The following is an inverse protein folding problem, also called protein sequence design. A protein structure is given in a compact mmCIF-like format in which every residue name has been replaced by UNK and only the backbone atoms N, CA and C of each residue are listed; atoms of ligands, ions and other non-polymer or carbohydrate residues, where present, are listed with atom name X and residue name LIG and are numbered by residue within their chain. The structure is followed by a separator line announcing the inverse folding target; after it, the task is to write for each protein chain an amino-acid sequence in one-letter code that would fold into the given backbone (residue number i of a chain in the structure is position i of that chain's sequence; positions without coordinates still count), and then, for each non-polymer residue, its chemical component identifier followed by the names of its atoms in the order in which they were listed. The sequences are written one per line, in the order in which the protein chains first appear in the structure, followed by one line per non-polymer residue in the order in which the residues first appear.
data_IF_022832024292
#
_entry.id   IF_022832024292
#
_cell.length_a   1.000
_cell.length_b   1.000
_cell.length_c   1.000
_cell.angle_alpha   90.00
_cell.angle_beta   90.00
_cell.angle_gamma   90.00
#
_symmetry.space_group_name_H-M   'P 1'
#
loop_
_entity.id
_entity.type
_entity.pdbx_description
1 polymer ?
#
# COMPACT_ATOMS: atom_id res chain seq x y z
N UNK A 1 26.81 1.94 -12.73
CA UNK A 1 25.90 1.38 -14.08
C UNK A 1 24.54 1.69 -13.66
N UNK A 2 24.14 3.08 -13.99
CA UNK A 2 22.95 3.58 -13.84
C UNK A 2 22.12 2.12 -14.97
N UNK A 3 21.26 1.59 -14.45
CA UNK A 3 20.42 0.65 -14.34
C UNK A 3 19.42 1.78 -14.86
N UNK A 4 18.97 2.33 -16.56
CA UNK A 4 18.10 2.84 -16.68
C UNK A 4 16.80 2.31 -16.27
N UNK A 5 15.83 2.60 -15.52
CA UNK A 5 14.61 1.55 -14.89
C UNK A 5 13.56 2.61 -16.27
N UNK A 6 12.93 1.69 -16.88
CA UNK A 6 11.88 2.83 -17.65
C UNK A 6 10.83 3.46 -16.57
N UNK A 7 10.31 4.29 -17.08
CA UNK A 7 9.18 4.89 -15.91
C UNK A 7 7.92 4.33 -16.32
N UNK A 8 7.26 4.45 -15.17
CA UNK A 8 5.81 3.88 -15.93
C UNK A 8 4.60 5.09 -15.28
N UNK A 9 3.93 5.01 -16.16
CA UNK A 9 2.46 5.72 -16.28
C UNK A 9 1.27 5.30 -16.14
N UNK A 10 0.48 5.58 -14.93
CA UNK A 10 -1.27 5.41 -15.09
C UNK A 10 -1.85 6.84 -15.07
N UNK A 11 -3.55 6.18 -15.51
CA UNK A 11 -4.64 7.05 -15.66
C UNK A 11 -4.40 7.79 -14.77
N UNK A 12 -4.80 8.92 -14.43
CA UNK A 12 -5.32 9.53 -12.62
C UNK A 12 -7.16 10.03 -13.03
N UNK A 13 -7.54 9.82 -12.53
CA UNK A 13 -9.21 9.76 -12.04
C UNK A 13 -10.03 9.90 -11.05
N UNK A 14 -10.57 11.85 -11.65
CA UNK A 14 -10.89 12.32 -10.18
C UNK A 14 -12.56 11.41 -9.79
N UNK A 15 -12.57 11.10 -8.79
CA UNK A 15 -14.02 11.07 -8.06
C UNK A 15 -14.83 11.69 -7.98
N UNK A 16 -16.02 12.02 -9.08
CA UNK A 16 -17.24 12.96 -9.13
C UNK A 16 -17.63 13.04 -7.64
N UNK A 17 -17.96 12.16 -6.08
CA UNK A 17 -18.41 12.08 -5.60
C UNK A 17 -17.69 12.26 -4.23
N UNK A 18 -16.18 11.91 -4.48
CA UNK A 18 -15.40 12.44 -3.00
C UNK A 18 -14.59 13.08 -2.88
N UNK A 19 -14.22 14.14 -4.77
CA UNK A 19 -13.52 14.99 -5.42
C UNK A 19 -12.02 14.17 -5.01
N UNK A 20 -11.68 12.89 -4.87
CA UNK A 20 -10.47 12.13 -4.63
C UNK A 20 -9.79 11.62 -5.79
N UNK A 21 -8.82 11.46 -6.20
CA UNK A 21 -7.83 10.89 -6.87
C UNK A 21 -7.57 9.55 -7.07
N UNK A 22 -7.81 8.84 -7.89
CA UNK A 22 -7.75 7.29 -7.91
C UNK A 22 -7.03 7.10 -9.32
N UNK A 23 -5.53 5.86 -8.88
CA UNK A 23 -5.18 5.11 -10.09
C UNK A 23 -5.66 3.42 -10.11
N UNK A 24 -5.76 3.40 -11.54
CA UNK A 24 -6.15 1.49 -11.57
C UNK A 24 -4.63 0.32 -11.14
N UNK A 25 -3.90 0.28 -10.28
CA UNK A 25 -2.52 -0.56 -10.42
C UNK A 25 -2.80 -1.37 -9.70
N UNK A 26 -3.82 -2.12 -8.76
CA UNK A 26 -3.85 -3.31 -8.59
C UNK A 26 -5.31 -4.14 -9.07
N UNK A 27 -4.49 -4.46 -10.13
CA UNK A 27 -5.41 -5.51 -11.08
C UNK A 27 -6.39 -4.51 -11.69
N UNK A 28 -5.71 -3.43 -11.83
CA UNK A 28 -7.42 -2.59 -12.61
C UNK A 28 -8.38 -2.12 -11.62
N UNK A 29 -7.95 -2.66 -10.10
CA UNK A 29 -8.35 -1.78 -8.95
C UNK A 29 -7.92 -0.47 -8.73
N UNK A 30 -8.86 0.58 -8.56
CA UNK A 30 -8.31 1.70 -8.04
C UNK A 30 -7.50 1.64 -6.51
N UNK A 31 -6.42 2.21 -6.47
CA UNK A 31 -5.77 3.04 -5.58
C UNK A 31 -5.65 4.44 -4.97
N UNK A 32 -6.96 4.86 -4.00
CA UNK A 32 -6.44 6.32 -3.93
C UNK A 32 -5.25 6.95 -3.99
N UNK A 33 -4.62 8.25 -4.55
CA UNK A 33 -3.28 8.93 -3.98
C UNK A 33 -3.58 10.01 -3.20
N UNK A 34 -2.51 9.45 -1.78
CA UNK A 34 -1.81 10.10 -0.99
C UNK A 34 -0.68 11.12 -1.19
N UNK A 35 -1.08 12.02 -1.77
CA UNK A 35 0.58 12.82 -1.47
C UNK A 35 0.96 13.35 -0.08
N UNK A 36 0.47 12.76 1.17
CA UNK A 36 1.54 12.85 2.21
C UNK A 36 1.46 11.01 2.76
N UNK A 37 0.79 10.44 2.00
CA UNK A 37 0.81 9.26 2.50
C UNK A 37 2.29 8.20 2.21
N UNK A 38 2.68 7.50 3.69
CA UNK A 38 4.26 7.37 3.25
C UNK A 38 4.20 5.76 3.01
N UNK A 39 3.51 5.37 3.00
CA UNK A 39 2.95 3.68 2.54
C UNK A 39 1.91 3.29 1.48
N UNK A 40 2.29 2.36 0.96
CA UNK A 40 0.84 1.45 -0.12
C UNK A 40 0.21 1.17 0.47
N UNK A 41 -1.18 0.93 0.96
CA UNK A 41 -1.95 -0.19 1.57
C UNK A 41 -2.91 -0.60 0.44
N UNK A 42 -3.39 -1.65 1.14
CA UNK A 42 -4.58 -2.05 0.18
C UNK A 42 -5.25 -3.24 0.79
N UNK A 43 -6.60 -3.61 0.88
CA UNK A 43 -7.09 -4.52 1.01
C UNK A 43 -6.56 -5.80 0.07
N UNK A 44 -6.38 -7.21 1.18
CA UNK A 44 -5.59 -8.06 0.37
C UNK A 44 -6.60 -9.05 0.46
N UNK A 45 -6.98 -10.40 -0.29
CA UNK A 45 -8.18 -11.45 -0.71
C UNK A 45 -8.70 -11.87 0.89
N UNK A 46 -9.97 -11.66 1.46
CA UNK A 46 -10.60 -11.95 2.70
C UNK A 46 -10.21 -13.30 3.02
N UNK A 47 -9.05 -12.97 4.06
CA UNK A 47 -8.68 -14.17 5.25
C UNK A 47 -7.93 -15.32 3.92
N UNK A 48 -7.74 -15.24 2.71
CA UNK A 48 -6.65 -16.30 2.51
C UNK A 48 -5.26 -15.90 2.82
N UNK A 49 -4.69 -16.94 2.94
CA UNK A 49 -3.25 -17.13 3.19
C UNK A 49 -2.31 -16.18 2.14
N UNK A 50 -1.52 -15.26 2.76
CA UNK A 50 -0.43 -14.50 1.55
C UNK A 50 0.51 -14.24 2.79
N UNK A 51 1.62 -14.52 1.50
CA UNK A 51 3.15 -14.06 2.37
C UNK A 51 3.06 -12.66 3.59
N UNK A 52 3.38 -13.23 4.05
CA UNK A 52 4.09 -11.77 5.06
C UNK A 52 5.81 -11.60 5.25
N UNK A 53 6.46 -10.26 5.15
CA UNK A 53 7.58 -9.86 6.09
C UNK A 53 7.62 -10.35 7.77
N UNK A 54 8.83 -11.09 7.76
CA UNK A 54 8.87 -11.28 9.13
C UNK A 54 9.32 -9.73 9.92
N UNK A 55 9.05 -9.46 11.25
CA UNK A 55 8.96 -8.49 11.89
C UNK A 55 10.27 -8.07 12.55
N UNK A 56 11.77 -9.10 12.06
CA UNK A 56 13.11 -8.39 12.03
C UNK A 56 13.56 -8.15 10.41
N UNK A 57 12.68 -7.83 9.48
CA UNK A 57 13.01 -7.80 8.49
C UNK A 57 13.15 -6.20 8.16
N UNK A 58 14.14 -5.37 7.58
CA UNK A 58 14.53 -3.86 7.45
C UNK A 58 13.56 -3.27 6.58
N UNK A 59 12.64 -4.01 5.61
CA UNK A 59 11.89 -2.94 5.17
C UNK A 59 10.85 -2.82 6.65
N UNK A 60 10.38 -3.93 7.64
CA UNK A 60 9.17 -3.81 8.83
C UNK A 60 9.67 -2.98 9.77
N UNK A 61 10.79 -2.57 9.80
CA UNK A 61 11.79 -1.46 10.71
C UNK A 61 11.60 -0.36 10.42
N UNK A 62 11.50 0.18 9.13
CA UNK A 62 11.07 1.62 8.14
C UNK A 62 10.02 1.50 8.52
N UNK A 63 9.25 0.97 8.09
CA UNK A 63 7.57 1.47 7.94
C UNK A 63 6.88 1.72 9.52
N UNK A 64 7.46 1.02 10.26
CA UNK A 64 7.01 1.62 11.94
C UNK A 64 7.42 2.91 12.33
N UNK A 65 8.28 3.44 10.94
CA UNK A 65 8.22 5.32 11.77
C UNK A 65 7.19 6.18 11.50
N UNK A 66 6.48 5.32 10.02
CA UNK A 66 5.28 6.13 10.04
C UNK A 66 3.75 5.86 10.93
N UNK A 67 4.22 5.41 12.04
CA UNK A 67 3.11 5.16 13.22
C UNK A 67 2.32 6.01 13.22
N UNK A 68 0.86 6.23 12.87
CA UNK A 68 0.22 7.34 13.34
C UNK A 68 -0.12 7.25 14.96
N UNK A 69 -0.38 8.67 15.19
CA UNK A 69 -0.47 8.97 16.48
C UNK A 69 -1.05 8.30 17.46
N UNK A 70 -2.28 8.14 17.09
CA UNK A 70 -3.21 7.70 17.40
C UNK A 70 -3.38 6.21 17.57
N UNK A 71 -2.54 5.16 17.00
CA UNK A 71 -2.09 3.46 17.44
C UNK A 71 -1.39 3.59 18.34
N UNK A 72 -1.93 2.20 18.99
CA UNK A 72 -0.84 1.70 19.95
C UNK A 72 0.00 1.10 19.24
N UNK A 73 1.46 1.48 20.31
CA UNK A 73 2.58 0.61 20.28
C UNK A 73 2.81 -0.54 20.57
N UNK A 74 2.69 -1.44 19.30
CA UNK A 74 2.56 -2.93 19.18
C UNK A 74 3.85 -3.67 19.05
N UNK A 75 5.04 -2.57 18.74
CA UNK A 75 6.53 -3.39 18.42
C UNK A 75 5.83 -3.04 17.01
N UNK A 76 7.31 -4.35 16.65
CA UNK A 76 7.52 -3.90 15.01
C UNK A 76 6.71 -5.26 14.69
N UNK A 77 5.81 -6.16 15.36
CA UNK A 77 5.37 -6.97 14.69
C UNK A 77 4.37 -7.78 15.79
N UNK A 78 3.39 -8.89 15.37
CA UNK A 78 2.83 -9.44 15.97
C UNK A 78 3.10 -11.16 16.21
N UNK A 79 2.84 -11.88 16.66
CA UNK A 79 3.32 -13.18 16.73
C UNK A 79 2.63 -14.25 15.71
N UNK A 80 2.95 -15.04 14.88
CA UNK A 80 2.29 -15.94 14.28
C UNK A 80 1.44 -16.85 14.56
N UNK A 81 0.21 -17.20 14.31
CA UNK A 81 -1.19 -17.88 15.19
C UNK A 81 -0.55 -19.14 15.18
N UNK A 82 0.04 -19.41 14.03
CA UNK A 82 0.29 -20.70 13.14
C UNK A 82 1.54 -21.36 14.10
N UNK A 83 2.77 -20.29 14.18
CA UNK A 83 4.06 -20.52 14.75
C UNK A 83 4.18 -19.66 15.96
N UNK A 84 4.24 -19.26 17.22
CA UNK A 84 4.59 -18.52 18.03
C UNK A 84 6.27 -18.02 17.91
N UNK A 85 7.36 -18.67 17.45
CA UNK A 85 8.49 -18.97 17.21
C UNK A 85 8.40 -17.47 16.02
N UNK A 86 7.34 -17.45 15.36
CA UNK A 86 7.54 -16.22 13.88
C UNK A 86 6.37 -15.26 14.52
N UNK A 87 7.42 -13.93 13.87
CA UNK A 87 6.42 -13.02 14.16
C UNK A 87 6.21 -12.37 12.55
N UNK A 88 4.99 -11.73 12.37
CA UNK A 88 4.67 -11.08 11.09
C UNK A 88 4.67 -9.32 11.66
N UNK A 89 5.27 -8.73 10.00
CA UNK A 89 5.02 -6.89 10.34
C UNK A 89 4.30 -6.77 10.17
N UNK A 90 3.77 -6.17 11.22
CA UNK A 90 2.57 -4.98 11.14
C UNK A 90 2.55 -3.61 11.30
N UNK A 91 2.63 -2.93 10.17
CA UNK A 91 2.43 -1.62 10.21
C UNK A 91 1.18 -1.13 10.29
N UNK A 92 1.10 -0.08 10.40
CA UNK A 92 -0.05 1.06 10.74
C UNK A 92 -0.51 1.70 9.53
N UNK A 93 -1.51 1.07 8.80
CA UNK A 93 -1.90 2.09 7.77
C UNK A 93 -2.78 3.36 8.37
N UNK A 94 -3.19 4.34 7.59
CA UNK A 94 -3.73 5.43 7.82
C UNK A 94 -4.63 5.81 6.62
N UNK A 95 -5.99 5.78 7.12
CA UNK A 95 -7.16 6.45 5.89
C UNK A 95 -7.33 8.04 6.33
N UNK A 96 -6.07 8.87 5.39
CA UNK A 96 -6.43 10.44 5.83
C UNK A 96 -7.64 10.87 5.32
N UNK A 97 -8.70 10.34 4.78
CA UNK A 97 -10.09 10.54 4.52
C UNK A 97 -11.00 10.08 5.88
N UNK A 98 -10.97 9.45 6.39
CA UNK A 98 -11.47 8.94 7.36
C UNK A 98 -10.98 9.24 8.87
N UNK A 99 -9.90 9.42 8.68
CA UNK A 99 -8.60 9.49 10.36
C UNK A 99 -8.14 8.17 10.81
N UNK A 100 -9.10 7.30 10.00
CA UNK A 100 -9.00 5.82 10.67
C UNK A 100 -7.90 5.54 10.71
N UNK A 101 -7.17 4.30 11.16
CA UNK A 101 -5.97 3.65 11.55
C UNK A 101 -6.07 2.43 11.94
N UNK A 102 -5.48 1.46 11.19
CA UNK A 102 -5.82 -0.25 11.41
C UNK A 102 -4.21 -0.78 11.48
N UNK A 103 -4.04 -2.09 12.15
CA UNK A 103 -2.80 -2.90 12.10
C UNK A 103 -3.10 -3.60 10.66
N UNK A 104 -1.66 -3.72 10.30
CA UNK A 104 -2.07 -4.73 8.70
C UNK A 104 -0.64 -5.45 8.59
N UNK A 105 -1.35 -6.71 8.18
CA UNK A 105 0.47 -7.35 7.62
C UNK A 105 1.26 -7.11 6.73
N UNK A 106 2.54 -6.52 6.94
CA UNK A 106 2.90 -5.93 5.28
C UNK A 106 3.43 -7.13 4.65
N UNK A 107 2.95 -7.23 3.53
CA UNK A 107 3.61 -8.46 2.16
C UNK A 107 4.04 -7.65 0.77
N UNK A 108 4.41 -8.36 0.03
CA UNK A 108 4.58 -7.84 -1.44
C UNK A 108 3.65 -8.58 -2.42
N UNK A 109 3.15 -7.33 -3.22
CA UNK A 109 2.12 -7.63 -4.29
C UNK A 109 2.61 -7.26 -5.80
N UNK A 110 2.21 -7.86 -6.23
CA UNK A 110 2.40 -7.58 -7.75
C UNK A 110 1.14 -6.19 -8.27
N UNK A 111 2.03 -5.14 -8.85
CA UNK A 111 0.83 -3.93 -9.17
C UNK A 111 1.35 -4.29 -10.79
N UNK A 112 0.53 -3.25 -11.76
CA UNK A 112 0.46 -3.11 -12.83
C UNK A 112 0.46 -1.71 -13.28
N UNK A 113 1.75 -1.50 -14.25
CA UNK A 113 1.31 -0.14 -14.69
C UNK A 113 1.79 0.33 -15.71
N UNK A 114 1.50 1.22 -16.99
CA UNK A 114 2.10 1.01 -18.53
C UNK A 114 2.98 1.35 -18.32
N UNK A 115 4.37 1.18 -18.85
CA UNK A 115 5.93 1.84 -19.51
C UNK A 115 5.45 3.10 -20.12
N UNK A 116 6.19 4.10 -20.26
CA UNK A 116 6.53 4.92 -20.90
C UNK A 116 7.49 5.58 -21.71
N UNK A 117 7.64 5.92 -22.58
CA UNK A 117 9.09 6.75 -23.07
C UNK A 117 8.81 8.35 -22.76
N UNK A 118 8.21 8.80 -22.31
CA UNK A 118 8.11 10.35 -21.86
C UNK A 118 6.89 10.85 -22.22
N UNK A 119 6.23 10.03 -23.55
CA UNK A 119 5.30 11.32 -24.17
C UNK A 119 3.79 10.13 -24.43
N UNK A 120 4.07 8.59 -24.21
CA UNK A 120 3.39 7.16 -24.63
C UNK A 120 3.12 6.27 -23.60
N UNK A 121 2.08 5.94 -23.56
CA UNK A 121 1.86 4.32 -22.88
C UNK A 121 2.27 3.15 -23.77
N UNK A 122 2.98 2.79 -23.44
CA UNK A 122 4.03 1.12 -24.63
C UNK A 122 3.14 0.48 -24.19
N UNK A 123 2.58 0.05 -22.48
CA UNK A 123 1.88 -1.60 -22.60
C UNK A 123 2.21 -1.70 -21.14
N UNK A 124 1.83 -2.57 -20.69
CA UNK A 124 1.68 -3.11 -19.09
C UNK A 124 2.66 -3.71 -18.89
N UNK A 125 3.27 -3.10 -17.49
CA UNK A 125 4.46 -3.90 -16.63
C UNK A 125 3.90 -4.19 -15.57
N UNK A 126 4.22 -5.05 -15.16
CA UNK A 126 3.86 -5.50 -13.61
C UNK A 126 5.85 -5.63 -12.90
N UNK A 127 5.30 -5.17 -11.35
CA UNK A 127 5.88 -4.55 -10.32
C UNK A 127 5.47 -4.92 -8.90
N UNK A 128 6.81 -5.25 -8.49
CA UNK A 128 6.29 -5.70 -7.25
C UNK A 128 6.70 -4.39 -5.88
N UNK A 129 5.48 -4.48 -5.37
CA UNK A 129 5.19 -3.53 -4.22
C UNK A 129 5.36 -4.19 -2.79
N UNK A 130 6.03 -3.22 -2.12
CA UNK A 130 6.14 -3.71 -0.20
C UNK A 130 4.40 -2.67 0.09
N UNK A 131 3.71 -3.35 0.75
CA UNK A 131 2.28 -2.87 0.79
C UNK A 131 1.89 -3.42 2.43
N UNK A 132 1.10 -2.53 2.57
CA UNK A 132 0.41 -3.18 4.18
C UNK A 132 -1.27 -3.71 3.79
N UNK A 133 -1.40 -5.04 3.82
CA UNK A 133 -2.85 -5.69 4.01
C UNK A 133 -3.72 -5.26 5.08
N UNK A 134 -4.28 -4.45 4.58
CA UNK A 134 -5.41 -3.18 5.60
C UNK A 134 -6.78 -4.17 5.55
N UNK A 135 -7.33 -4.15 6.83
CA UNK A 135 -8.80 -4.47 6.82
C UNK A 135 -10.19 -3.55 6.37
N UNK A 136 -11.03 -4.16 5.79
CA UNK A 136 -11.78 -3.51 4.54
C UNK A 136 -12.89 -1.91 5.47
N UNK A 137 -12.27 -2.18 6.84
CA UNK A 137 -12.71 -0.93 7.83
C UNK A 137 -12.41 0.32 7.40
N UNK A 138 -10.98 0.41 6.76
CA UNK A 138 -10.37 1.36 6.49
C UNK A 138 -10.70 2.08 5.38
N UNK A 139 -11.31 1.10 4.25
CA UNK A 139 -12.27 2.08 3.11
C UNK A 139 -12.99 2.81 3.66
N UNK A 140 -13.37 3.23 4.67
CA UNK A 140 -14.44 4.31 5.07
C UNK A 140 -14.17 5.46 3.96
N UNK A 141 -14.72 6.22 3.59
CA UNK A 141 -15.15 7.79 2.79
C UNK A 141 -14.21 7.46 1.63
N UNK A 142 -13.66 6.10 1.36
CA UNK A 142 -12.88 6.45 -0.06
C UNK A 142 -13.87 6.05 -1.27
N UNK A 143 -13.52 6.38 -2.81
CA UNK A 143 -14.13 6.11 -3.85
C UNK A 143 -14.80 5.13 -3.87
N UNK A 144 -16.34 4.19 -4.28
CA UNK A 144 -16.73 3.56 -4.55
C UNK A 144 -15.57 2.43 -5.06
N UNK A 145 -15.75 1.40 -4.42
CA UNK A 145 -14.52 0.37 -5.94
C UNK A 145 -12.81 0.04 -5.65
N UNK A 146 -12.67 1.22 -4.47
CA UNK A 146 -11.03 1.69 -4.30
C UNK A 146 -10.95 0.60 -3.27
N UNK A 147 -9.86 0.36 -3.24
CA UNK A 147 -9.06 -0.82 -2.40
C UNK A 147 -7.82 -0.83 -1.39
N UNK A 148 -7.87 0.88 -1.14
CA UNK A 148 -6.51 1.16 -0.76
C UNK A 148 -6.27 2.49 -1.04
N UNK A 149 -5.07 2.85 -0.70
CA UNK A 149 -4.11 4.29 -1.37
C UNK A 149 -2.78 3.94 -1.57
N UNK A 150 -2.66 4.68 -2.55
CA UNK A 150 -0.88 4.53 -3.09
C UNK A 150 -0.86 6.08 -2.22
N UNK A 151 0.24 5.72 -1.65
CA UNK A 151 1.24 6.73 -0.87
C UNK A 151 1.82 7.32 -1.80
N UNK A 152 2.74 8.35 -1.71
CA UNK A 152 3.09 9.19 -2.45
C UNK A 152 4.70 10.24 -1.95
N UNK A 153 3.95 9.99 -0.39
CA UNK A 153 5.20 10.77 0.02
C UNK A 153 6.68 10.34 -0.18
N UNK A 154 7.58 11.20 0.80
CA UNK A 154 9.24 10.60 0.46
C UNK A 154 9.60 9.89 1.78
N UNK A 155 9.24 8.46 0.81
CA UNK A 155 9.30 7.24 1.87
C UNK A 155 9.85 5.90 0.66
N UNK A 156 10.76 5.26 1.48
CA UNK A 156 10.84 4.21 0.65
C UNK A 156 9.57 3.12 0.19
N UNK A 157 8.54 3.39 0.49
CA UNK A 157 7.01 2.63 0.44
C UNK A 157 6.21 3.18 -0.10
N UNK A 158 5.95 4.55 -0.32
CA UNK A 158 5.39 5.31 -1.49
C UNK A 158 5.71 5.05 -2.74
N UNK A 159 5.34 4.94 -3.92
CA UNK A 159 5.62 5.49 -5.29
C UNK A 159 6.82 6.53 -5.55
#
# INVERSE_FOLDING_TARGET
MHGGGRPLVTAVTKDATTSLYTIPVKSGRPLVLDLSGPIVWSTCDDGAPHDTLECNNIDCMRAHRFHPPSCPHTGYGMPDVHNPYRCKCTPHPHNSVSGDTASGDMTRVALSANATDGMNPLGPVSFTAVTSCAPDTLLQGLPVGAVGVAGLARSSFAF
#
